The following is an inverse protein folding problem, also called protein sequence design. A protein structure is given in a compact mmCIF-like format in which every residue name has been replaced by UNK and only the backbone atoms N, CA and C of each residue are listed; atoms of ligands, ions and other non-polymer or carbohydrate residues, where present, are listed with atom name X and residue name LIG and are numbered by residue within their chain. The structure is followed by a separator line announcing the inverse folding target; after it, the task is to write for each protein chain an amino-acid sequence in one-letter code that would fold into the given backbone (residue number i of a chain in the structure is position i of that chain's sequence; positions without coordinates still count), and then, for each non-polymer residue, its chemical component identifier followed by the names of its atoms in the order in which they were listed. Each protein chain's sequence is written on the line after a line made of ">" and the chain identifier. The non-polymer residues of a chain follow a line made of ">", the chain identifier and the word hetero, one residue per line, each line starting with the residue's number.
data_IF_871277550340
#
_entry.id   IF_871277550340
#
_cell.length_a   1.000
_cell.length_b   1.000
_cell.length_c   1.000
_cell.angle_alpha   90.00
_cell.angle_beta   90.00
_cell.angle_gamma   90.00
#
_symmetry.space_group_name_H-M   'P 1'
#
loop_
_entity.id
_entity.type
_entity.pdbx_description
1 polymer ?
#
# COMPACT_ATOMS: atom_id res chain seq x y z
N UNK A 1 24.06 -14.43 0.78
CA UNK A 1 23.71 -14.50 -0.64
C UNK A 1 22.24 -14.94 -1.21
N UNK A 2 21.75 -13.50 -0.99
CA UNK A 2 20.56 -13.42 -2.26
C UNK A 2 19.90 -14.68 -3.07
N UNK A 3 19.02 -15.15 -2.96
CA UNK A 3 18.43 -16.49 -4.34
C UNK A 3 17.95 -15.83 -5.03
N UNK A 4 17.85 -15.39 -6.32
CA UNK A 4 17.04 -14.54 -7.19
C UNK A 4 16.80 -15.65 -7.32
N UNK A 5 15.22 -15.96 -7.10
CA UNK A 5 14.12 -16.78 -7.77
C UNK A 5 13.83 -16.20 -9.25
N UNK A 6 13.47 -16.90 -10.75
CA UNK A 6 12.47 -16.78 -11.23
C UNK A 6 11.23 -17.03 -10.78
N UNK A 7 10.47 -16.21 -10.86
CA UNK A 7 8.74 -16.40 -11.41
C UNK A 7 8.73 -16.89 -12.63
N UNK A 8 7.44 -18.29 -12.75
CA UNK A 8 6.54 -18.72 -13.85
C UNK A 8 6.31 -18.83 -13.65
N UNK A 9 4.83 -17.95 -14.07
CA UNK A 9 3.23 -17.72 -13.99
C UNK A 9 2.65 -18.69 -15.00
N UNK A 10 1.91 -19.77 -14.83
CA UNK A 10 0.92 -20.68 -14.76
C UNK A 10 -0.40 -20.29 -15.04
N UNK A 11 -1.01 -19.37 -15.82
CA UNK A 11 -2.42 -19.28 -16.25
C UNK A 11 -2.95 -20.19 -15.47
N UNK A 12 -4.10 -19.94 -14.33
CA UNK A 12 -5.58 -20.58 -14.23
C UNK A 12 -6.90 -20.24 -14.74
N UNK A 13 -7.62 -21.05 -15.46
CA UNK A 13 -8.44 -20.80 -16.04
C UNK A 13 -9.78 -19.69 -15.59
N UNK A 14 -9.45 -19.39 -14.14
CA UNK A 14 -10.51 -18.56 -13.27
C UNK A 14 -9.90 -17.23 -12.76
N UNK A 15 -8.88 -17.30 -12.92
CA UNK A 15 -7.52 -17.02 -11.72
C UNK A 15 -7.21 -14.99 -12.45
N UNK A 16 -7.59 -14.61 -11.80
CA UNK A 16 -7.66 -13.12 -12.29
C UNK A 16 -5.92 -12.93 -13.15
N UNK A 17 -5.96 -12.01 -14.33
CA UNK A 17 -4.81 -12.15 -15.28
C UNK A 17 -3.74 -11.34 -14.95
N UNK A 18 -3.08 -11.56 -14.17
CA UNK A 18 -2.07 -10.60 -13.76
C UNK A 18 -0.81 -10.27 -14.81
N UNK A 19 -0.40 -11.34 -15.79
CA UNK A 19 0.70 -11.58 -16.52
C UNK A 19 0.58 -10.76 -17.77
N UNK A 20 -0.67 -10.32 -18.40
CA UNK A 20 -1.09 -9.77 -19.72
C UNK A 20 -2.06 -8.41 -19.47
N UNK A 21 -1.27 -7.71 -20.39
CA UNK A 21 -2.63 -6.43 -20.14
C UNK A 21 -3.24 -6.16 -21.28
N UNK A 22 -4.34 -6.24 -21.25
CA UNK A 22 -5.22 -6.34 -22.82
C UNK A 22 -5.33 -4.90 -23.77
N UNK A 23 -4.79 -3.92 -23.02
CA UNK A 23 -4.69 -2.61 -24.02
C UNK A 23 -3.41 -1.79 -23.79
N UNK A 24 -2.89 -1.41 -24.65
CA UNK A 24 -2.01 -0.37 -24.04
C UNK A 24 -1.68 0.35 -22.89
N UNK A 25 -1.11 0.23 -21.54
CA UNK A 25 -1.22 0.70 -20.28
C UNK A 25 -0.42 1.58 -20.09
N UNK A 26 -0.26 2.37 -18.57
CA UNK A 26 -0.06 3.58 -17.98
C UNK A 26 1.47 3.33 -18.30
N UNK A 27 2.27 4.29 -17.68
CA UNK A 27 3.60 4.54 -17.98
C UNK A 27 4.31 4.36 -16.61
N UNK A 28 5.60 3.81 -16.16
CA UNK A 28 6.13 3.31 -14.62
C UNK A 28 7.57 4.21 -14.93
N UNK A 29 7.23 5.24 -14.31
CA UNK A 29 8.88 6.29 -14.28
C UNK A 29 9.58 5.98 -12.77
N UNK A 30 10.82 6.25 -13.50
CA UNK A 30 11.56 6.73 -11.92
C UNK A 30 11.79 7.87 -10.80
N UNK A 31 11.53 8.00 -9.65
CA UNK A 31 11.03 9.38 -8.82
C UNK A 31 12.94 9.40 -8.50
N UNK A 32 13.70 10.10 -8.20
CA UNK A 32 14.61 10.40 -7.65
C UNK A 32 14.48 11.29 -6.60
N UNK A 33 14.79 11.30 -4.75
CA UNK A 33 14.19 12.44 -4.54
C UNK A 33 15.66 12.56 -3.09
N UNK A 34 15.66 13.70 -2.15
CA UNK A 34 16.58 13.20 -1.21
C UNK A 34 15.45 13.23 -0.70
N UNK A 35 15.99 11.89 0.09
CA UNK A 35 15.41 11.63 1.52
C UNK A 35 15.79 12.47 3.03
N UNK A 36 14.98 13.42 2.94
CA UNK A 36 15.65 14.62 4.26
C UNK A 36 15.74 13.77 5.65
N UNK A 37 14.63 12.83 6.25
CA UNK A 37 14.85 11.98 7.52
C UNK A 37 16.77 11.25 7.45
N UNK A 38 16.61 10.50 6.25
CA UNK A 38 18.05 9.54 5.99
C UNK A 38 19.06 10.20 5.35
N UNK A 39 19.13 11.51 5.35
CA UNK A 39 20.16 12.24 4.36
C UNK A 39 20.37 11.85 3.47
N UNK A 40 20.38 11.17 2.30
CA UNK A 40 20.76 10.71 1.22
C UNK A 40 19.91 10.90 -0.13
N UNK A 41 20.49 10.19 -0.87
CA UNK A 41 19.25 10.16 -2.29
C UNK A 41 18.76 8.75 -2.18
N UNK A 42 17.50 8.64 -2.75
CA UNK A 42 16.44 7.54 -2.60
C UNK A 42 15.86 7.70 -4.06
N UNK A 43 14.84 6.78 -4.06
CA UNK A 43 14.55 5.88 -5.63
C UNK A 43 13.04 5.64 -5.43
N UNK A 44 11.96 6.20 -5.87
CA UNK A 44 10.72 5.85 -5.75
C UNK A 44 10.43 4.97 -7.34
N UNK A 45 9.00 4.12 -7.99
CA UNK A 45 8.73 4.25 -8.87
C UNK A 45 7.19 4.76 -8.90
N UNK A 46 6.76 5.18 -9.98
CA UNK A 46 5.42 5.94 -10.04
C UNK A 46 4.97 5.12 -10.88
N UNK A 47 4.08 4.63 -11.00
CA UNK A 47 2.67 4.00 -12.03
C UNK A 47 1.92 5.78 -12.47
N UNK A 48 1.69 5.46 -13.58
CA UNK A 48 1.03 6.94 -14.54
C UNK A 48 -0.12 6.30 -15.02
N UNK A 49 -1.21 6.50 -14.87
CA UNK A 49 -2.22 5.28 -15.27
C UNK A 49 -2.58 6.52 -16.86
N UNK A 50 -3.07 5.81 -17.65
CA UNK A 50 -3.18 5.61 -19.52
C UNK A 50 -3.70 6.99 -19.32
N UNK A 51 -5.21 7.13 -18.44
CA UNK A 51 -5.69 8.07 -19.21
C UNK A 51 -4.90 9.36 -18.57
N UNK A 52 -4.10 9.38 -17.88
CA UNK A 52 -3.31 10.65 -17.48
C UNK A 52 -1.97 10.85 -18.29
N UNK A 53 -1.67 10.10 -19.30
CA UNK A 53 -0.94 10.31 -20.40
C UNK A 53 -1.90 10.89 -21.37
N UNK A 54 -2.98 10.69 -21.43
CA UNK A 54 -3.76 11.14 -22.29
C UNK A 54 -4.32 12.48 -22.58
N UNK A 55 -4.50 12.70 -21.05
CA UNK A 55 -5.26 13.77 -20.33
C UNK A 55 -4.25 14.25 -19.47
N UNK A 56 -3.38 15.37 -19.95
CA UNK A 56 -2.35 15.61 -19.07
C UNK A 56 -2.32 16.59 -18.12
N UNK A 57 -3.70 17.51 -18.71
CA UNK A 57 -4.54 18.75 -18.08
C UNK A 57 -5.50 17.62 -16.57
N UNK A 58 -5.85 16.60 -16.42
CA UNK A 58 -6.69 15.74 -15.53
C UNK A 58 -5.71 15.82 -14.44
N UNK A 59 -6.31 15.84 -13.17
CA UNK A 59 -5.88 15.60 -11.60
C UNK A 59 -6.50 14.48 -11.70
N UNK A 60 -5.33 13.10 -10.82
CA UNK A 60 -5.67 11.73 -10.59
C UNK A 60 -5.51 11.81 -9.25
N UNK A 61 -6.09 10.61 -7.87
CA UNK A 61 -5.87 10.35 -7.28
C UNK A 61 -4.79 9.44 -6.92
N UNK A 62 -4.00 9.16 -5.73
CA UNK A 62 -2.76 9.02 -5.66
C UNK A 62 -2.72 7.70 -4.60
N UNK A 63 -2.05 6.44 -4.70
CA UNK A 63 -1.92 5.29 -3.65
C UNK A 63 -0.49 5.51 -3.43
N UNK A 64 0.05 5.42 -2.18
CA UNK A 64 1.49 5.48 -1.84
C UNK A 64 1.50 3.40 -1.00
N UNK A 65 2.08 3.28 -2.31
CA UNK A 65 2.11 1.26 -2.05
C UNK A 65 3.57 1.08 -1.85
N UNK A 66 3.25 0.29 -0.71
CA UNK A 66 4.50 -0.21 0.34
C UNK A 66 5.08 -1.68 0.25
N UNK A 67 6.41 -2.12 -0.25
CA UNK A 67 6.98 -3.15 -0.06
C UNK A 67 7.03 -3.87 1.06
N UNK A 68 7.81 -5.38 1.37
CA UNK A 68 7.97 -5.98 2.26
C UNK A 68 9.39 -5.97 2.68
N UNK A 69 9.74 -7.12 3.64
CA UNK A 69 10.71 -6.98 4.12
C UNK A 69 12.14 -7.33 3.04
N UNK A 70 13.42 -7.57 2.67
CA UNK A 70 14.00 -7.66 1.52
C UNK A 70 13.93 -6.99 0.57
N UNK A 71 12.82 -6.58 0.53
CA UNK A 71 12.19 -5.96 -1.47
C UNK A 71 12.93 -4.72 -1.50
N UNK A 72 12.17 -3.60 -2.58
CA UNK A 72 12.09 -3.06 -2.77
C UNK A 72 11.32 -1.96 -3.47
N UNK A 73 11.62 -0.61 -4.05
CA UNK A 73 10.86 0.14 -4.96
C UNK A 73 10.52 -0.20 -5.79
N UNK A 74 11.01 -1.58 -6.61
CA UNK A 74 10.36 -2.15 -7.87
C UNK A 74 9.77 -3.51 -7.96
N UNK A 75 9.65 -3.80 -6.44
CA UNK A 75 8.98 -5.18 -6.10
C UNK A 75 7.33 -5.68 -6.54
N UNK A 76 6.66 -4.27 -5.96
CA UNK A 76 5.51 -4.34 -6.56
C UNK A 76 5.42 -4.53 -8.57
N UNK A 77 5.98 -3.84 -8.63
CA UNK A 77 6.37 -3.48 -10.77
C UNK A 77 6.62 -5.09 -10.92
N UNK A 78 7.73 -5.38 -10.35
CA UNK A 78 8.55 -6.81 -10.69
C UNK A 78 7.09 -8.22 -10.50
N UNK A 79 7.64 -8.51 -9.53
CA UNK A 79 6.37 -9.39 -8.56
C UNK A 79 5.00 -8.96 -8.18
N UNK A 80 4.75 -7.49 -7.93
CA UNK A 80 3.42 -7.64 -7.60
C UNK A 80 2.45 -7.44 -8.69
N UNK A 81 3.20 -7.34 -9.92
CA UNK A 81 2.12 -6.82 -11.72
C UNK A 81 1.40 -5.85 -11.14
N UNK A 82 1.97 -4.75 -10.19
CA UNK A 82 0.73 -3.67 -9.80
C UNK A 82 0.17 -2.83 -11.16
N UNK A 83 1.46 -2.31 -12.25
CA UNK A 83 0.64 -1.95 -13.11
C UNK A 83 -0.21 -2.63 -14.43
N UNK A 84 -0.03 -4.14 -14.47
CA UNK A 84 -1.33 -4.67 -14.98
C UNK A 84 -2.48 -5.23 -14.39
N UNK A 85 -2.76 -5.31 -13.36
CA UNK A 85 -3.36 -5.71 -12.27
C UNK A 85 -4.34 -3.55 -12.63
N UNK A 86 -3.44 -2.62 -12.56
CA UNK A 86 -4.47 -1.63 -12.30
C UNK A 86 -4.55 -1.20 -14.08
N UNK A 87 -3.76 -1.76 -14.81
CA UNK A 87 -4.09 -1.34 -16.49
C UNK A 87 -5.21 -1.77 -16.79
N UNK A 88 -5.73 -3.37 -16.48
CA UNK A 88 -6.76 -3.75 -16.67
C UNK A 88 -7.94 -3.76 -16.30
N UNK A 89 -7.77 -3.58 -14.70
CA UNK A 89 -9.22 -2.84 -14.06
C UNK A 89 -9.87 -1.28 -14.27
N UNK A 90 -8.38 -0.62 -14.66
CA UNK A 90 -9.26 0.76 -15.12
C UNK A 90 -9.70 0.60 -16.50
N UNK A 91 -9.44 -0.43 -17.87
CA UNK A 91 -9.76 -0.62 -19.11
C UNK A 91 -11.33 -1.21 -18.91
N UNK A 92 -11.39 -2.00 -17.89
CA UNK A 92 -12.67 -2.69 -17.51
C UNK A 92 -13.23 -1.40 -16.37
N UNK A 93 -13.32 -0.42 -16.44
CA UNK A 93 -14.01 0.52 -15.61
C UNK A 93 -14.68 -0.17 -13.95
N UNK A 94 -13.39 -0.94 -13.41
CA UNK A 94 -13.45 -1.29 -12.08
C UNK A 94 -12.63 -0.51 -11.25
N UNK A 95 -11.67 -0.18 -11.83
CA UNK A 95 -11.05 1.11 -10.48
C UNK A 95 -11.02 2.09 -11.14
N UNK A 96 -10.93 3.32 -10.07
CA UNK A 96 -10.55 4.61 -10.95
C UNK A 96 -9.34 4.81 -11.18
N UNK A 97 -8.77 5.93 -12.37
CA UNK A 97 -7.60 5.67 -12.77
C UNK A 97 -6.83 6.26 -11.34
N UNK A 98 -5.48 6.24 -10.99
CA UNK A 98 -4.92 6.95 -10.28
C UNK A 98 -3.38 6.60 -10.46
N UNK A 99 -2.51 7.14 -9.86
CA UNK A 99 -1.30 7.08 -9.98
C UNK A 99 -0.77 6.24 -8.54
N UNK A 100 0.06 5.67 -8.39
CA UNK A 100 0.65 4.65 -7.96
C UNK A 100 2.13 4.95 -7.29
N UNK A 101 2.61 5.29 -6.34
CA UNK A 101 4.38 5.85 -5.99
C UNK A 101 4.25 4.74 -4.73
N UNK A 102 5.29 4.13 -5.70
CA UNK A 102 5.90 2.97 -4.73
C UNK A 102 7.44 3.10 -4.07
N UNK A 103 7.89 3.29 -2.59
CA UNK A 103 8.94 3.81 -1.78
C UNK A 103 9.41 3.10 -1.69
N UNK A 104 10.83 2.71 -1.29
CA UNK A 104 11.85 2.45 -0.63
C UNK A 104 10.86 2.45 0.98
N UNK A 105 10.82 1.05 1.77
CA UNK A 105 10.30 0.78 2.94
C UNK A 105 11.87 0.56 3.83
N UNK A 106 12.65 0.52 3.27
CA UNK A 106 14.24 0.38 4.16
C UNK A 106 14.40 1.43 4.94
N UNK A 107 15.28 1.81 5.96
CA UNK A 107 15.59 3.22 6.54
C UNK A 107 17.22 2.55 6.80
N UNK A 108 17.75 1.31 6.35
CA UNK A 108 18.82 1.34 6.15
C UNK A 108 19.49 -0.20 5.28
N UNK A 109 20.76 -0.64 5.38
CA UNK A 109 20.95 -2.25 4.68
C UNK A 109 20.08 -3.38 5.24
N UNK A 110 19.52 -3.65 6.45
CA UNK A 110 19.26 -4.93 7.41
C UNK A 110 17.60 -5.19 6.30
N UNK A 111 17.30 -6.51 6.39
CA UNK A 111 15.99 -7.27 5.70
C UNK A 111 14.87 -5.97 6.36
N UNK A 112 14.83 -5.47 7.20
CA UNK A 112 13.52 -4.82 8.15
C UNK A 112 14.17 -3.98 8.63
N UNK A 113 14.80 -2.93 8.43
CA UNK A 113 15.10 -1.60 8.81
C UNK A 113 13.96 -0.54 8.59
N UNK A 114 12.68 -1.16 8.21
CA UNK A 114 11.51 0.17 8.78
C UNK A 114 10.69 -0.73 9.14
N UNK A 115 10.82 -1.51 10.27
CA UNK A 115 9.74 -2.01 10.75
C UNK A 115 10.27 -1.67 12.48
N UNK A 116 11.29 -0.82 12.89
CA UNK A 116 10.84 -0.03 14.18
C UNK A 116 10.07 0.90 14.67
N UNK A 117 9.84 0.93 15.68
CA UNK A 117 9.08 2.74 15.81
C UNK A 117 9.63 3.84 15.32
N UNK A 118 11.06 3.74 15.96
CA UNK A 118 11.81 4.64 15.03
C UNK A 118 12.01 4.70 13.20
N UNK A 119 12.32 3.84 12.77
CA UNK A 119 12.83 3.30 11.30
C UNK A 119 10.84 3.53 10.41
N UNK A 120 9.83 3.21 11.22
CA UNK A 120 8.30 4.12 11.26
C UNK A 120 8.52 5.38 10.94
N UNK A 121 8.95 5.92 11.95
CA UNK A 121 8.66 7.68 12.37
C UNK A 121 9.54 8.09 11.05
N UNK A 122 10.78 7.77 10.78
CA UNK A 122 12.30 8.08 9.73
C UNK A 122 10.79 8.39 8.51
N UNK A 123 10.69 7.20 8.25
CA UNK A 123 9.29 6.89 6.85
C UNK A 123 8.61 7.42 6.52
N UNK A 124 7.66 7.66 7.68
CA UNK A 124 6.68 8.76 7.93
C UNK A 124 6.94 9.81 7.85
N UNK A 125 8.14 10.59 7.99
CA UNK A 125 8.67 11.64 8.13
C UNK A 125 9.13 12.07 6.33
N UNK A 126 9.70 10.77 5.92
CA UNK A 126 9.93 10.60 4.36
C UNK A 126 9.04 11.22 3.62
N UNK A 127 7.82 10.52 3.86
CA UNK A 127 6.56 9.99 3.06
C UNK A 127 5.96 11.76 3.12
N UNK A 128 5.85 12.54 4.18
CA UNK A 128 4.95 13.55 4.87
C UNK A 128 5.92 14.55 4.21
N UNK A 129 6.53 14.64 4.37
CA UNK A 129 7.45 16.03 4.15
C UNK A 129 8.43 16.28 2.99
N UNK A 130 9.23 15.25 2.05
CA UNK A 130 9.43 14.86 1.28
C UNK A 130 8.79 14.29 -0.19
N UNK A 131 7.93 13.09 0.27
CA UNK A 131 7.81 12.35 -1.15
C UNK A 131 6.27 12.98 -1.94
N UNK A 132 5.53 12.99 -1.05
CA UNK A 132 4.55 14.11 -1.13
C UNK A 132 4.06 14.99 -1.74
N UNK A 133 4.83 16.39 -1.25
CA UNK A 133 4.89 17.31 -2.07
C UNK A 133 5.60 17.34 -3.50
N UNK A 134 6.24 16.33 -2.99
CA UNK A 134 7.13 16.37 -4.81
C UNK A 134 6.44 15.27 -5.64
N UNK A 135 5.33 14.46 -5.22
CA UNK A 135 4.70 14.22 -6.18
C UNK A 135 3.63 14.79 -6.68
N UNK A 136 3.05 16.05 -5.51
CA UNK A 136 1.92 16.68 -5.97
C UNK A 136 2.49 18.17 -6.76
N UNK A 137 3.80 18.17 -6.82
CA UNK A 137 4.50 19.70 -7.66
C UNK A 137 4.50 18.56 -8.93
N UNK A 138 4.95 17.26 -8.82
CA UNK A 138 5.66 16.68 -10.48
C UNK A 138 4.79 16.26 -11.04
N UNK A 139 3.46 16.25 -10.11
CA UNK A 139 1.90 15.08 -10.89
C UNK A 139 1.18 15.71 -10.97
N UNK A 140 0.65 15.90 -11.99
CA UNK A 140 -0.72 16.61 -11.88
C UNK A 140 -2.22 15.31 -10.94
N UNK A 141 -2.02 15.80 -9.33
CA UNK A 141 -2.65 14.84 -8.32
C UNK A 141 -3.64 15.70 -7.70
N UNK A 142 -4.22 15.22 -7.05
CA UNK A 142 -5.58 15.96 -5.72
C UNK A 142 -4.55 16.16 -4.99
N UNK A 143 -4.47 17.04 -4.39
CA UNK A 143 -3.31 17.53 -3.11
C UNK A 143 -4.44 17.48 -1.58
N UNK A 144 -5.69 16.47 -1.66
CA UNK A 144 -6.23 16.80 -0.52
C UNK A 144 -6.50 15.27 -0.11
N UNK A 145 -6.83 15.20 1.04
CA UNK A 145 -7.16 13.60 1.83
C UNK A 145 -7.89 12.50 1.40
N UNK A 146 -9.30 12.98 0.67
CA UNK A 146 -9.85 12.35 -0.07
C UNK A 146 -9.11 11.59 -1.23
N UNK A 147 -8.37 12.03 -1.66
CA UNK A 147 -7.59 11.19 -2.82
C UNK A 147 -6.61 10.82 -2.59
N UNK A 148 -6.08 10.51 -1.81
CA UNK A 148 -4.80 9.90 -1.28
C UNK A 148 -5.36 8.49 -0.08
N UNK A 149 -4.43 7.31 -0.76
CA UNK A 149 -4.45 6.51 0.24
C UNK A 149 -3.16 5.50 0.27
N UNK A 150 -3.36 4.81 1.40
CA UNK A 150 -1.97 4.19 1.73
C UNK A 150 -1.97 2.82 2.09
N UNK A 151 -1.07 1.29 1.06
CA UNK A 151 -1.59 0.17 1.52
C UNK A 151 0.01 -0.40 1.65
N UNK A 152 -0.16 -1.44 1.78
CA UNK A 152 1.66 -2.15 1.56
C UNK A 152 1.18 -3.45 1.85
N UNK A 153 2.19 -4.83 1.88
CA UNK A 153 2.15 -5.85 1.72
C UNK A 153 3.33 -6.04 3.30
N UNK A 154 3.47 -7.36 4.06
CA UNK A 154 4.37 -7.02 4.95
C UNK A 154 4.54 -5.95 6.39
N UNK A 155 6.22 -6.69 6.01
CA UNK A 155 6.99 -5.19 6.72
C UNK A 155 5.88 -3.47 6.56
N UNK A 156 5.91 -3.61 4.97
CA UNK A 156 4.72 -2.34 4.25
C UNK A 156 3.73 -2.08 4.53
N UNK A 157 3.10 -3.41 4.90
CA UNK A 157 1.68 -3.61 5.43
C UNK A 157 1.51 -2.96 6.96
N UNK A 158 2.37 -3.29 7.72
CA UNK A 158 2.69 -2.38 8.87
C UNK A 158 2.80 -1.04 9.02
N UNK A 159 4.19 -0.37 7.97
CA UNK A 159 4.16 0.62 7.88
C UNK A 159 3.12 1.36 7.08
N UNK A 160 2.30 0.82 6.51
CA UNK A 160 1.00 1.56 6.15
C UNK A 160 -0.02 1.82 7.06
N UNK A 161 0.05 0.64 7.75
CA UNK A 161 -1.14 0.68 9.16
C UNK A 161 -0.78 1.86 10.16
N UNK A 162 0.13 1.60 10.74
CA UNK A 162 0.63 2.57 11.48
C UNK A 162 0.76 4.38 10.77
N UNK A 163 1.17 4.58 10.02
CA UNK A 163 1.19 6.12 9.41
C UNK A 163 0.10 5.72 8.79
N UNK A 164 -0.63 5.29 8.45
CA UNK A 164 -2.24 5.45 8.09
C UNK A 164 -3.00 5.77 8.90
N UNK A 165 -2.67 5.56 10.17
CA UNK A 165 -3.68 5.55 11.12
C UNK A 165 -3.46 7.21 12.44
N UNK A 166 -1.90 7.34 11.92
CA UNK A 166 -0.87 8.49 12.51
C UNK A 166 -1.79 9.84 11.94
N UNK A 167 -2.15 9.87 10.43
CA UNK A 167 -2.12 10.61 9.90
C UNK A 167 -3.49 10.59 9.13
N UNK A 168 -5.07 10.23 10.27
CA UNK A 168 -6.35 10.72 9.39
C UNK A 168 -6.61 11.51 8.70
N UNK A 169 -5.80 12.63 9.12
CA UNK A 169 -5.75 13.83 7.81
C UNK A 169 -5.50 13.95 6.46
N UNK A 170 -4.48 12.96 6.92
CA UNK A 170 -3.66 12.99 5.66
C UNK A 170 -4.29 11.85 4.21
N UNK A 171 -4.80 11.13 4.74
CA UNK A 171 -5.33 9.49 3.86
C UNK A 171 -6.59 9.56 4.53
N UNK A 172 -7.33 8.84 2.69
CA UNK A 172 -9.04 8.43 2.88
C UNK A 172 -9.11 6.82 3.35
N UNK A 173 -7.86 5.91 2.65
CA UNK A 173 -7.89 4.76 2.58
C UNK A 173 -6.41 4.14 3.09
N UNK A 174 -6.48 3.37 3.92
CA UNK A 174 -5.57 2.11 4.56
C UNK A 174 -5.86 0.96 4.10
N UNK A 175 -4.74 0.46 3.65
CA UNK A 175 -4.51 -1.13 3.45
C UNK A 175 -2.98 -1.52 4.17
N UNK A 176 -3.11 -2.60 4.45
CA UNK A 176 -2.58 -3.67 4.82
C UNK A 176 -2.75 -5.14 4.61
N UNK A 177 -1.82 -5.47 3.84
CA UNK A 177 -1.49 -6.73 3.50
C UNK A 177 -0.94 -7.79 4.16
N UNK A 178 -1.23 -8.74 5.16
CA UNK A 178 -0.14 -10.05 6.02
C UNK A 178 0.87 -8.94 6.59
N UNK A 179 0.36 -7.78 7.40
CA UNK A 179 1.43 -7.12 8.12
C UNK A 179 2.06 -7.94 9.10
N UNK A 180 3.64 -7.06 9.32
CA UNK A 180 4.43 -7.97 9.56
C UNK A 180 4.53 -7.77 11.10
N UNK A 181 4.37 -6.67 11.41
CA UNK A 181 4.24 -6.11 12.53
C UNK A 181 3.09 -6.41 13.57
N UNK A 182 2.01 -6.64 12.93
CA UNK A 182 0.78 -6.66 13.84
C UNK A 182 0.58 -8.43 14.20
N UNK A 183 1.53 -9.02 14.01
CA UNK A 183 1.96 -10.59 14.49
C UNK A 183 2.83 -10.86 15.28
N UNK A 184 4.09 -10.15 15.52
CA UNK A 184 4.94 -10.30 16.44
C UNK A 184 4.55 -10.18 17.61
N UNK A 185 3.66 -10.64 17.90
CA UNK A 185 3.05 -11.14 19.49
C UNK A 185 3.03 -10.00 20.67
N UNK A 186 4.00 -8.72 20.05
CA UNK A 186 4.64 -7.23 20.95
C UNK A 186 4.32 -6.47 20.31
N UNK A 187 2.85 -6.15 19.12
CA UNK A 187 3.02 -5.11 18.36
C UNK A 187 1.92 -4.38 19.95
N UNK A 188 2.20 -3.18 20.34
CA UNK A 188 1.43 -2.00 21.04
C UNK A 188 1.04 -1.37 20.24
N UNK A 189 -0.33 -1.05 20.30
CA UNK A 189 -1.50 -0.43 18.94
C UNK A 189 -1.54 1.28 19.69
N UNK A 190 -0.98 1.18 20.92
CA UNK A 190 -1.41 2.49 21.58
C UNK A 190 -0.07 3.30 21.00
N UNK A 191 1.47 2.52 21.43
CA UNK A 191 2.44 3.25 21.09
C UNK A 191 2.91 3.46 19.75
N UNK A 192 2.49 2.52 18.33
CA UNK A 192 2.71 2.67 17.43
C UNK A 192 1.71 3.63 17.26
N UNK A 193 0.71 3.40 17.00
CA UNK A 193 -0.30 4.31 16.43
C UNK A 193 -0.75 5.57 17.19
N UNK A 194 0.24 5.93 18.18
CA UNK A 194 0.15 7.31 18.81
C UNK A 194 -0.90 7.56 19.84
N UNK A 195 -1.68 5.87 20.58
CA UNK A 195 -3.61 6.34 21.03
C UNK A 195 -4.53 6.43 19.84
N UNK A 196 -4.31 6.51 18.31
CA UNK A 196 -5.77 6.81 17.86
C UNK A 196 -6.49 5.78 17.51
N UNK A 197 -5.99 4.09 17.91
CA UNK A 197 -6.85 2.69 18.10
C UNK A 197 -7.70 3.22 19.46
N UNK A 198 -7.31 4.48 20.13
CA UNK A 198 -8.24 4.46 21.56
C UNK A 198 -9.14 5.70 20.65
N UNK A 199 -9.50 6.04 19.58
CA UNK A 199 -10.86 6.61 19.34
C UNK A 199 -10.96 6.35 18.21
N UNK A 200 -11.82 5.36 18.05
CA UNK A 200 -12.59 4.46 16.98
C UNK A 200 -13.51 5.37 16.01
N UNK A 201 -14.44 6.22 17.03
CA UNK A 201 -14.92 7.02 16.44
C UNK A 201 -14.71 8.21 14.84
N UNK A 202 -13.24 8.80 15.51
CA UNK A 202 -12.90 9.46 15.01
C UNK A 202 -11.99 8.97 13.30
N UNK A 203 -11.46 6.80 13.73
CA UNK A 203 -10.99 6.45 13.14
C UNK A 203 -12.14 6.01 11.80
N UNK A 204 -13.43 6.02 12.13
CA UNK A 204 -14.49 5.48 11.23
C UNK A 204 -15.07 6.79 10.74
N UNK A 205 -15.11 7.84 11.70
CA UNK A 205 -15.39 8.97 10.24
C UNK A 205 -14.52 9.82 9.31
N UNK A 206 -13.36 9.19 9.64
CA UNK A 206 -11.78 9.96 8.70
C UNK A 206 -11.89 9.05 7.78
N UNK A 207 -11.63 7.61 8.10
CA UNK A 207 -10.97 6.59 7.00
C UNK A 207 -12.71 6.20 6.47
N UNK A 208 -12.60 6.38 5.06
CA UNK A 208 -13.64 5.50 4.26
C UNK A 208 -13.51 3.80 3.72
N UNK A 209 -11.96 3.41 3.87
CA UNK A 209 -11.87 1.77 4.14
C UNK A 209 -10.61 2.13 5.05
N UNK A 210 -10.52 1.00 5.70
CA UNK A 210 -9.38 0.12 6.64
C UNK A 210 -9.59 -1.52 5.99
N UNK A 211 -8.78 -1.45 5.21
CA UNK A 211 -8.78 -2.69 4.59
C UNK A 211 -7.82 -3.87 5.69
N UNK A 212 -7.80 -4.72 5.88
CA UNK A 212 -6.62 -5.95 6.65
C UNK A 212 -7.06 -7.03 6.00
N UNK A 213 -5.87 -7.91 5.61
CA UNK A 213 -5.92 -9.14 4.92
C UNK A 213 -5.11 -9.71 5.48
N UNK A 214 -5.20 -11.03 5.68
CA UNK A 214 -4.20 -12.32 5.94
C UNK A 214 -4.58 -13.30 5.38
N UNK A 215 -3.90 -14.32 4.34
CA UNK A 215 -3.90 -15.48 3.94
C UNK A 215 -3.81 -16.82 5.25
N UNK A 216 -4.63 -17.78 4.74
CA UNK A 216 -5.24 -18.71 6.01
C UNK A 216 -3.50 -19.84 6.55
N UNK A 217 -2.58 -19.77 5.84
CA UNK A 217 -1.44 -20.34 5.48
C UNK A 217 -0.19 -19.53 6.12
N UNK A 218 -0.61 -18.48 5.75
CA UNK A 218 0.41 -17.75 6.77
C UNK A 218 0.78 -17.57 8.10
N UNK A 219 1.84 -17.48 8.56
CA UNK A 219 2.47 -18.17 9.78
C UNK A 219 2.23 -16.72 10.94
N UNK A 220 1.33 -15.49 9.90
CA UNK A 220 1.02 -14.54 10.88
C UNK A 220 -0.24 -14.41 10.92
N UNK A 221 -1.34 -15.37 10.70
CA UNK A 221 -2.48 -15.48 10.29
C UNK A 221 -3.42 -15.42 11.95
N UNK A 222 -2.56 -16.17 12.55
CA UNK A 222 -3.19 -15.91 14.23
C UNK A 222 -3.27 -14.56 14.72
N UNK A 223 -2.07 -14.02 14.75
CA UNK A 223 -1.98 -12.53 14.88
C UNK A 223 -3.01 -11.32 14.39
N UNK A 224 -3.08 -11.67 12.77
CA UNK A 224 -4.22 -10.67 12.47
C UNK A 224 -5.67 -11.49 12.96
N UNK A 225 -6.19 -12.31 13.28
CA UNK A 225 -7.55 -12.82 14.09
C UNK A 225 -7.40 -11.64 15.07
N UNK A 226 -6.36 -12.04 15.88
CA UNK A 226 -6.48 -11.19 17.07
C UNK A 226 -6.68 -9.84 17.33
N UNK A 227 -5.46 -9.19 16.34
CA UNK A 227 -5.72 -8.03 15.85
C UNK A 227 -6.98 -7.55 15.46
N UNK A 228 -8.05 -8.54 14.72
CA UNK A 228 -9.17 -8.56 14.15
C UNK A 228 -9.91 -7.43 14.81
N UNK A 229 -10.23 -9.31 15.97
CA UNK A 229 -11.01 -9.02 17.21
C UNK A 229 -10.86 -7.86 17.65
N UNK A 230 -9.25 -7.32 18.52
CA UNK A 230 -9.58 -6.32 19.63
C UNK A 230 -9.99 -5.08 18.48
N UNK A 231 -9.87 -5.02 17.28
CA UNK A 231 -10.11 -3.68 16.47
C UNK A 231 -11.57 -3.91 16.42
N UNK A 232 -12.38 -4.90 16.41
CA UNK A 232 -13.89 -5.05 16.77
C UNK A 232 -14.17 -4.73 18.03
N UNK A 233 -13.48 -5.27 18.81
CA UNK A 233 -13.95 -5.03 20.17
C UNK A 233 -14.27 -3.45 20.53
N UNK A 234 -12.94 -2.84 20.01
CA UNK A 234 -12.83 -1.38 20.05
C UNK A 234 -14.15 -0.53 18.92
N UNK A 235 -14.95 -1.09 18.25
CA UNK A 235 -16.01 -0.71 17.79
C UNK A 235 -15.55 0.20 16.51
N UNK A 236 -14.09 0.07 15.54
CA UNK A 236 -12.93 0.16 15.11
C UNK A 236 -13.81 -0.47 13.55
N UNK A 237 -14.60 0.34 12.36
CA UNK A 237 -14.82 -0.47 11.23
C UNK A 237 -13.77 -0.54 10.35
N UNK A 238 -13.62 -2.20 9.50
CA UNK A 238 -13.06 -2.18 8.67
C UNK A 238 -13.49 -3.43 8.41
N UNK A 239 -12.95 -3.81 6.98
CA UNK A 239 -13.01 -4.93 5.84
C UNK A 239 -11.84 -5.98 6.19
N UNK A 240 -12.03 -7.65 6.32
CA UNK A 240 -11.09 -8.21 6.99
C UNK A 240 -10.79 -9.51 5.39
N UNK A 241 -9.99 -9.55 4.63
CA UNK A 241 -10.28 -10.81 3.79
C UNK A 241 -9.12 -11.75 4.05
N UNK A 242 -9.30 -12.80 3.40
CA UNK A 242 -8.83 -13.96 3.86
C UNK A 242 -8.91 -14.68 2.20
N UNK A 243 -8.06 -16.01 2.59
CA UNK A 243 -7.84 -16.71 1.92
C UNK A 243 -6.82 -18.08 1.99
N UNK A 244 -6.93 -19.07 0.97
CA UNK A 244 -5.88 -20.21 1.37
C UNK A 244 -4.79 -20.01 0.73
N UNK A 245 -4.14 -18.91 1.25
CA UNK A 245 -2.51 -18.40 0.54
C UNK A 245 -1.78 -18.13 1.98
N UNK A 246 -0.33 -18.34 1.80
CA UNK A 246 0.54 -18.36 2.97
C UNK A 246 1.41 -16.73 2.61
N UNK A 247 2.52 -16.25 2.65
CA UNK A 247 3.04 -15.35 3.03
C UNK A 247 3.50 -15.13 1.89
N UNK A 248 2.65 -14.66 0.61
CA UNK A 248 3.60 -14.75 -0.90
C UNK A 248 2.90 -13.45 -1.74
N UNK A 249 3.48 -13.55 -3.03
CA UNK A 249 2.86 -12.37 -3.57
C UNK A 249 1.54 -13.02 -4.64
N UNK A 250 1.28 -14.31 -4.40
CA UNK A 250 -0.05 -14.78 -5.04
C UNK A 250 -1.28 -14.07 -4.65
N UNK A 251 -1.10 -14.02 -3.20
CA UNK A 251 -2.05 -13.49 -2.22
C UNK A 251 -2.18 -11.72 -1.99
N UNK A 252 -1.08 -11.33 -2.39
CA UNK A 252 -0.97 -9.87 -2.05
C UNK A 252 -1.28 -8.96 -2.88
N UNK A 253 -0.93 -9.85 -4.52
CA UNK A 253 -1.59 -9.28 -5.81
C UNK A 253 -3.26 -9.36 -6.02
N UNK A 254 -3.71 -10.97 -5.24
CA UNK A 254 -5.24 -10.71 -4.96
C UNK A 254 -5.92 -9.43 -3.85
N UNK A 255 -4.65 -9.22 -3.11
CA UNK A 255 -4.95 -8.16 -1.77
C UNK A 255 -5.24 -6.70 -3.06
N UNK A 256 -4.37 -6.39 -3.54
CA UNK A 256 -4.18 -5.13 -4.36
C UNK A 256 -5.25 -5.20 -5.44
N UNK A 257 -5.60 -6.12 -5.84
CA UNK A 257 -6.43 -6.12 -6.95
C UNK A 257 -8.01 -5.83 -6.63
N UNK A 258 -8.42 -6.20 -5.21
CA UNK A 258 -9.66 -5.93 -4.36
C UNK A 258 -9.35 -4.65 -3.72
N UNK A 259 -8.11 -4.35 -3.16
CA UNK A 259 -8.16 -2.97 -2.44
C UNK A 259 -8.46 -1.91 -3.42
N UNK A 260 -7.88 -1.72 -4.76
CA UNK A 260 -7.62 -1.07 -5.72
C UNK A 260 -9.34 -0.56 -6.73
N UNK A 261 -9.90 -1.92 -6.41
CA UNK A 261 -11.65 -1.42 -6.70
C UNK A 261 -12.47 -0.95 -5.98
N UNK A 262 -11.97 -0.50 -4.53
CA UNK A 262 -12.72 -0.06 -3.14
C UNK A 262 -12.72 1.31 -3.19
N UNK A 263 -11.07 1.91 -3.51
CA UNK A 263 -10.70 3.24 -3.03
C UNK A 263 -11.27 4.06 -4.15
N UNK A 264 -11.39 5.70 -3.33
CA UNK A 264 -11.90 6.96 -4.43
C UNK A 264 -13.23 6.77 -5.27
N UNK A 265 -14.26 5.92 -4.96
CA UNK A 265 -15.12 5.40 -5.51
C UNK A 265 -16.20 6.51 -5.25
N UNK A 266 -16.11 6.64 -3.89
CA UNK A 266 -17.45 7.86 -3.17
C UNK A 266 -17.25 9.29 -4.39
N UNK A 267 -15.89 9.65 -5.36
CA UNK A 267 -15.71 11.03 -5.32
C UNK A 267 -16.24 10.90 -7.15
N UNK A 268 -16.49 10.14 -8.04
CA UNK A 268 -16.58 10.41 -9.46
C UNK A 268 -18.20 11.10 -8.99
N UNK A 269 -18.09 12.72 -9.86
CA UNK A 269 -19.39 13.42 -10.14
C UNK A 269 -20.59 12.64 -10.53
#
# INVERSE_FOLDING_TARGET
>A
TTVYGSVVEVPGTNAPRFDEAFRPGGEVHTLNYRSTPLGRMRTARVYIPQAAVEHPGRKFPVLYLRHGGGDNENSWIADGRAAVILDNLIAEGRAVPMYVVMTNGLTDGSWAGGSTPEGIATLEKELLDDVIPLVEKRYRVYADKRHRAIAGLSMGGGQAFVIGLRNLDRFCAVGQFSAGILSDGQFDYERYALGTIGDPERINAELDLLWISCGTKDPRYQGHLDTVEDLRRRGVRFEFHEGPWGHEWQFWRLQLYGFVQRIFKRQQP
#
